data_IF_845271482684
#
_entry.id   IF_845271482684
#
_cell.length_a   1.000
_cell.length_b   1.000
_cell.length_c   1.000
_cell.angle_alpha   90.00
_cell.angle_beta   90.00
_cell.angle_gamma   90.00
#
_symmetry.space_group_name_H-M   'P 1'
#
loop_
_entity.id
_entity.type
_entity.pdbx_description
1 polymer ?
#
# COMPACT_ATOMS: atom_id res chain seq x y z
N UNK A 1 -2.08 17.70 -15.20
CA UNK A 1 -2.05 17.19 -13.43
C UNK A 1 -3.17 17.63 -12.79
N UNK A 2 -3.96 16.96 -12.51
CA UNK A 2 -4.92 17.39 -11.52
C UNK A 2 -4.77 17.62 -9.93
N UNK A 3 -5.75 18.08 -9.55
CA UNK A 3 -5.16 18.45 -7.95
C UNK A 3 -4.99 16.86 -7.15
N UNK A 4 -5.16 15.52 -7.07
CA UNK A 4 -4.81 14.77 -6.45
C UNK A 4 -3.10 14.35 -6.90
N UNK A 5 -2.80 14.43 -8.37
CA UNK A 5 -1.17 13.56 -8.67
C UNK A 5 -0.51 15.12 -8.01
N UNK A 6 -0.59 16.78 -7.98
CA UNK A 6 0.02 17.25 -7.61
C UNK A 6 0.02 17.19 -6.04
N UNK A 7 -1.11 16.84 -5.27
CA UNK A 7 -0.66 17.14 -3.58
C UNK A 7 -0.20 15.75 -3.67
N UNK A 8 -0.17 14.46 -4.13
CA UNK A 8 0.93 13.31 -4.34
C UNK A 8 1.93 13.44 -4.47
N UNK A 9 2.37 14.22 -5.37
CA UNK A 9 3.60 14.40 -5.30
C UNK A 9 3.89 15.48 -4.65
N UNK A 10 3.77 16.35 -3.98
CA UNK A 10 4.19 17.23 -2.89
C UNK A 10 4.32 16.50 -1.83
N UNK A 11 3.31 15.63 -1.29
CA UNK A 11 3.45 14.57 -0.23
C UNK A 11 4.79 13.61 -0.23
N UNK A 12 4.52 13.29 -0.82
CA UNK A 12 5.57 12.42 -1.74
C UNK A 12 7.06 12.48 -1.42
N UNK A 13 7.52 13.67 -2.12
CA UNK A 13 8.85 14.35 -1.95
C UNK A 13 8.62 14.90 -0.96
N UNK A 14 8.21 15.00 0.32
CA UNK A 14 9.24 15.65 1.57
C UNK A 14 10.26 14.91 1.91
N UNK A 15 11.08 15.43 2.43
CA UNK A 15 12.59 15.12 2.46
C UNK A 15 12.80 14.43 3.51
N UNK A 16 12.39 13.43 3.78
CA UNK A 16 12.18 12.71 5.30
C UNK A 16 11.63 11.81 4.50
N UNK A 17 10.45 11.58 3.81
CA UNK A 17 9.94 10.64 2.89
C UNK A 17 10.37 9.05 3.11
N UNK A 18 11.29 9.01 2.37
CA UNK A 18 12.35 7.70 1.67
C UNK A 18 12.89 7.30 2.73
N UNK A 19 13.28 8.15 3.92
CA UNK A 19 13.82 7.03 4.76
C UNK A 19 12.78 6.44 5.84
N UNK A 20 11.54 7.35 6.09
CA UNK A 20 10.44 7.50 6.93
C UNK A 20 10.15 5.63 6.44
N UNK A 21 9.68 5.71 4.95
CA UNK A 21 8.71 4.43 4.28
C UNK A 21 9.75 3.29 4.37
N UNK A 22 11.24 3.58 4.18
CA UNK A 22 12.08 2.15 4.14
C UNK A 22 12.12 1.54 5.83
N UNK A 23 12.11 2.64 6.85
CA UNK A 23 11.93 2.24 8.24
C UNK A 23 11.03 1.39 8.48
N UNK A 24 9.66 1.91 8.11
CA UNK A 24 7.85 1.43 8.60
C UNK A 24 8.05 -0.21 9.14
N UNK A 25 8.67 -0.73 7.80
CA UNK A 25 8.42 -2.25 7.99
C UNK A 25 8.93 -2.98 8.74
N UNK A 26 9.81 -2.27 9.49
CA UNK A 26 10.47 -2.90 10.32
C UNK A 26 10.31 -1.90 11.97
N UNK A 27 9.37 -1.14 11.72
CA UNK A 27 8.89 -0.41 13.22
C UNK A 27 7.48 -0.92 13.34
N UNK A 28 6.65 -1.50 12.48
CA UNK A 28 5.40 -1.53 12.85
C UNK A 28 4.54 -2.74 12.27
N UNK A 29 4.30 -4.15 13.42
CA UNK A 29 3.95 -5.28 13.00
C UNK A 29 2.58 -5.13 12.06
N UNK A 30 1.84 -4.56 11.71
CA UNK A 30 1.06 -4.36 11.08
C UNK A 30 1.07 -4.67 9.55
N UNK A 31 2.41 -3.56 9.59
CA UNK A 31 3.14 -3.75 7.51
C UNK A 31 3.89 -4.77 7.88
N UNK A 32 4.77 -4.74 8.98
CA UNK A 32 5.24 -6.50 8.79
C UNK A 32 4.32 -7.73 8.38
N UNK A 33 3.11 -7.72 8.71
CA UNK A 33 2.38 -8.97 8.42
C UNK A 33 1.72 -8.74 7.29
N UNK A 34 0.98 -7.19 6.59
CA UNK A 34 0.87 -7.18 5.34
C UNK A 34 1.48 -7.31 4.08
N UNK A 35 2.87 -7.21 4.55
CA UNK A 35 3.89 -7.00 3.92
C UNK A 35 4.78 -8.87 3.35
N UNK A 36 4.50 -9.39 4.54
CA UNK A 36 4.78 -10.86 4.51
C UNK A 36 3.55 -11.51 3.69
N UNK A 37 2.41 -11.16 3.60
CA UNK A 37 1.16 -11.57 2.89
C UNK A 37 1.33 -11.84 1.05
N UNK A 38 1.63 -10.19 1.10
CA UNK A 38 1.87 -9.97 -0.09
C UNK A 38 2.95 -10.30 -0.98
N UNK A 39 4.29 -10.29 -0.24
CA UNK A 39 5.53 -10.74 -0.21
C UNK A 39 5.54 -13.16 -0.94
N UNK A 40 4.83 -13.30 -0.07
CA UNK A 40 4.07 -14.63 -0.01
C UNK A 40 3.52 -15.18 -1.16
N UNK A 41 2.26 -13.78 -1.95
CA UNK A 41 1.36 -14.02 -2.57
C UNK A 41 2.29 -13.92 -4.24
N UNK A 42 3.00 -12.78 -4.20
CA UNK A 42 4.20 -12.46 -5.06
C UNK A 42 5.03 -13.70 -5.73
N UNK A 43 6.06 -14.24 -4.66
CA UNK A 43 7.02 -15.19 -4.59
C UNK A 43 6.29 -16.84 -5.40
N UNK A 44 4.83 -17.03 -4.87
CA UNK A 44 4.37 -17.98 -5.18
C UNK A 44 3.98 -18.22 -6.62
N UNK A 45 3.80 -16.99 -7.17
CA UNK A 45 3.38 -16.69 -8.89
C UNK A 45 4.22 -16.21 -9.82
N UNK A 46 5.36 -16.71 -9.67
CA UNK A 46 6.85 -16.04 -10.70
C UNK A 46 6.63 -17.08 -11.36
N UNK A 47 6.00 -17.79 -12.09
CA UNK A 47 6.59 -19.06 -13.14
C UNK A 47 5.85 -18.62 -14.70
N UNK A 48 7.17 -18.52 -15.18
CA UNK A 48 7.30 -17.79 -16.44
C UNK A 48 6.85 -16.11 -16.80
N UNK A 49 7.34 -15.65 -15.09
CA UNK A 49 7.20 -14.07 -15.47
C UNK A 49 8.90 -13.37 -15.61
N UNK A 50 9.75 -13.03 -16.28
CA UNK A 50 10.21 -12.38 -16.60
C UNK A 50 10.65 -10.62 -16.51
N UNK A 51 9.53 -9.92 -16.88
CA UNK A 51 9.33 -8.22 -16.81
C UNK A 51 8.40 -7.89 -15.91
N UNK A 52 8.38 -7.04 -15.32
CA UNK A 52 7.65 -6.54 -14.17
C UNK A 52 7.65 -5.28 -14.18
N UNK A 53 6.15 -4.67 -14.16
CA UNK A 53 5.99 -2.92 -13.97
C UNK A 53 5.35 -2.79 -12.34
N UNK A 54 6.18 -2.05 -11.50
CA UNK A 54 5.82 -2.12 -10.24
C UNK A 54 5.58 -0.37 -10.05
N UNK A 55 4.08 -0.45 -10.17
CA UNK A 55 3.50 1.23 -10.35
C UNK A 55 3.51 1.60 -8.67
N UNK A 56 3.93 3.35 -8.47
CA UNK A 56 3.97 3.17 -7.09
C UNK A 56 4.73 2.96 -6.04
N UNK A 57 5.53 2.44 -6.56
CA UNK A 57 6.79 1.59 -6.45
C UNK A 57 7.60 1.68 -4.59
N UNK A 58 7.43 3.06 -4.48
CA UNK A 58 8.09 3.84 -3.51
C UNK A 58 9.22 3.47 -3.11
N UNK A 59 9.50 3.45 -1.73
CA UNK A 59 11.53 2.42 -1.48
C UNK A 59 11.99 1.16 -2.76
N UNK A 60 10.88 1.00 -3.51
CA UNK A 60 11.26 -0.20 -3.92
C UNK A 60 11.66 -1.63 -3.32
N UNK A 61 10.78 -1.55 -2.08
CA UNK A 61 10.80 -2.98 -1.36
C UNK A 61 10.57 -4.34 -2.54
N UNK A 62 9.49 -4.56 -3.34
CA UNK A 62 8.63 -5.43 -4.01
C UNK A 62 9.93 -5.33 -5.44
N UNK A 63 10.67 -4.32 -6.36
CA UNK A 63 11.27 -4.48 -7.27
C UNK A 63 12.21 -4.71 -6.97
N UNK A 64 13.27 -4.29 -5.72
CA UNK A 64 14.38 -5.48 -5.14
C UNK A 64 14.23 -6.61 -4.87
N UNK A 65 13.27 -7.05 -4.43
CA UNK A 65 13.19 -8.50 -4.28
C UNK A 65 12.79 -9.42 -5.36
N UNK A 66 11.63 -8.48 -6.27
CA UNK A 66 12.05 -9.62 -7.58
C UNK A 66 13.12 -9.36 -8.48
N UNK A 67 13.96 -8.30 -8.47
CA UNK A 67 15.68 -8.31 -8.85
C UNK A 67 16.35 -8.91 -8.41
N UNK A 68 16.09 -9.37 -7.00
CA UNK A 68 17.28 -10.72 -6.48
C UNK A 68 16.08 -11.98 -6.77
N UNK A 69 15.32 -12.17 -7.26
CA UNK A 69 14.96 -13.60 -7.95
C UNK A 69 15.04 -13.51 -9.46
N UNK A 70 15.98 -12.39 -10.32
CA UNK A 70 16.71 -12.23 -11.29
C UNK A 70 15.92 -11.76 -12.40
N UNK A 71 14.77 -11.08 -12.16
CA UNK A 71 13.72 -10.22 -13.26
C UNK A 71 14.18 -8.90 -13.41
N UNK A 72 13.64 -8.34 -14.83
CA UNK A 72 13.83 -7.56 -14.65
C UNK A 72 12.73 -6.46 -14.60
N UNK A 73 12.77 -5.46 -13.76
CA UNK A 73 11.58 -4.67 -12.94
C UNK A 73 11.64 -3.32 -14.00
N UNK A 74 10.97 -2.35 -14.13
CA UNK A 74 10.41 -1.02 -14.04
C UNK A 74 9.85 -0.76 -12.91
N UNK A 75 10.46 -0.18 -11.97
CA UNK A 75 10.11 0.75 -10.77
C UNK A 75 9.57 2.11 -11.21
N UNK A 76 8.54 2.33 -11.15
CA UNK A 76 7.69 3.57 -11.56
C UNK A 76 7.01 4.52 -9.84
N UNK A 77 7.71 5.11 -10.24
CA UNK A 77 7.12 5.98 -8.64
C UNK A 77 6.78 7.39 -9.27
N UNK A 78 6.23 8.53 -8.75
CA UNK A 78 5.96 10.24 -8.85
C UNK A 78 7.32 10.82 -7.99
N UNK A 79 7.29 9.93 -6.85
CA UNK A 79 8.43 10.77 -6.07
C UNK A 79 9.87 10.51 -6.43
N UNK A 80 10.56 11.77 -6.54
CA UNK A 80 12.06 11.33 -6.57
C UNK A 80 12.27 10.80 -5.78
N UNK A 81 12.15 11.43 -3.99
CA UNK A 81 12.79 11.34 -2.82
C UNK A 81 12.51 9.72 -2.82
N UNK A 82 11.25 9.17 -3.00
CA UNK A 82 11.33 7.50 -3.47
C UNK A 82 12.12 6.69 -4.01
N UNK A 83 12.54 7.51 -5.05
CA UNK A 83 13.07 6.80 -6.65
C UNK A 83 14.41 6.71 -6.10
N UNK A 84 15.26 8.00 -5.57
CA UNK A 84 16.13 8.03 -5.06
C UNK A 84 16.86 7.01 -3.73
N UNK A 85 15.78 6.97 -2.78
CA UNK A 85 15.85 6.07 -2.19
C UNK A 85 15.71 4.51 -2.38
N UNK A 86 15.17 4.13 -3.39
CA UNK A 86 15.02 2.80 -3.82
C UNK A 86 16.18 2.40 -4.42
N UNK A 87 17.60 3.70 -5.45
CA UNK A 87 18.13 3.74 -6.06
C UNK A 87 19.30 3.17 -5.20
N UNK A 88 19.28 3.70 -4.01
CA UNK A 88 20.36 3.15 -2.66
C UNK A 88 20.36 1.76 -2.30
N UNK A 89 18.92 1.65 -2.34
CA UNK A 89 18.54 0.04 -1.49
C UNK A 89 19.06 -0.63 -2.81
N UNK A 90 18.90 -0.34 -3.62
CA UNK A 90 18.99 -1.53 -5.19
C UNK A 90 20.61 -1.28 -5.19
N UNK A 91 21.10 -0.81 -5.11
CA UNK A 91 22.83 -0.74 -5.15
C UNK A 91 23.05 -1.46 -3.94
N UNK A 92 22.91 -1.30 -2.56
CA UNK A 92 23.19 -2.11 -1.39
C UNK A 92 22.92 -3.43 -1.29
N UNK A 93 21.71 -3.72 -2.22
CA UNK A 93 21.18 -4.99 -2.23
C UNK A 93 22.00 -5.81 -3.59
N UNK A 94 22.88 -5.04 -4.71
CA UNK A 94 23.72 -5.66 -5.63
C UNK A 94 22.50 -5.78 -6.88
N UNK A 95 21.44 -5.09 -7.27
CA UNK A 95 20.64 -5.30 -7.92
C UNK A 95 20.36 -4.49 -8.42
N UNK A 96 20.88 -3.11 -9.20
CA UNK A 96 20.55 -1.95 -9.58
C UNK A 96 20.80 -2.08 -11.33
N UNK A 97 21.46 -3.06 -11.41
CA UNK A 97 21.59 -3.37 -13.10
C UNK A 97 20.13 -4.05 -13.90
N UNK A 98 18.89 -4.41 -12.73
CA UNK A 98 17.84 -5.02 -13.22
C UNK A 98 16.64 -4.39 -12.60
N UNK A 99 16.87 -3.06 -12.26
CA UNK A 99 15.75 -2.33 -12.40
C UNK A 99 15.99 -0.63 -12.91
N UNK A 100 15.05 -0.38 -13.81
CA UNK A 100 14.93 0.47 -14.66
C UNK A 100 14.06 1.34 -13.59
N UNK A 101 14.39 2.60 -13.53
CA UNK A 101 13.71 3.62 -12.42
C UNK A 101 13.36 4.43 -13.62
N UNK A 102 11.89 5.04 -13.20
CA UNK A 102 10.87 6.18 -14.31
C UNK A 102 10.14 6.74 -13.45
N UNK A 103 10.46 8.09 -13.29
CA UNK A 103 9.71 9.26 -12.72
C UNK A 103 8.40 9.53 -13.65
N UNK A 104 7.13 8.91 -12.79
CA UNK A 104 6.32 9.38 -13.66
C UNK A 104 4.28 9.62 -12.56
N UNK A 105 3.24 9.83 -12.65
CA UNK A 105 1.87 9.39 -12.57
C UNK A 105 1.40 8.54 -13.20
N UNK A 106 0.89 7.89 -11.80
CA UNK A 106 0.13 6.34 -12.53
C UNK A 106 -1.20 6.70 -13.35
N UNK A 107 -1.57 8.05 -13.66
CA UNK A 107 -2.98 8.71 -14.24
C UNK A 107 -2.08 8.96 -16.06
N UNK A 108 -0.83 8.55 -16.08
CA UNK A 108 -0.15 8.39 -17.21
C UNK A 108 0.49 7.72 -17.57
N UNK A 109 0.47 6.62 -18.17
CA UNK A 109 1.04 5.65 -18.81
C UNK A 109 0.97 5.40 -20.04
N UNK A 110 0.66 6.34 -20.94
CA UNK A 110 0.78 6.33 -22.24
C UNK A 110 2.39 5.87 -23.39
N UNK A 111 3.41 6.04 -22.42
CA UNK A 111 4.39 5.53 -22.95
C UNK A 111 4.73 4.74 -23.18
N UNK A 112 3.85 3.15 -22.63
CA UNK A 112 3.79 1.71 -22.47
C UNK A 112 3.01 1.43 -23.38
N UNK A 113 3.49 0.39 -24.24
CA UNK A 113 2.41 -0.62 -25.17
C UNK A 113 1.55 -1.72 -24.42
N UNK A 114 0.64 -1.88 -24.82
CA UNK A 114 -0.38 -2.67 -24.55
C UNK A 114 0.32 -4.11 -24.39
N UNK A 115 0.38 -4.77 -23.45
CA UNK A 115 0.86 -6.68 -22.83
C UNK A 115 2.23 -6.34 -22.82
N UNK A 116 2.96 -5.00 -22.35
CA UNK A 116 4.38 -4.81 -22.53
C UNK A 116 5.12 -5.75 -21.52
N UNK A 117 4.47 -5.60 -20.41
CA UNK A 117 5.18 -6.14 -18.96
C UNK A 117 4.75 -8.31 -18.81
N UNK A 118 4.92 -8.95 -18.78
CA UNK A 118 4.52 -10.53 -17.47
C UNK A 118 3.91 -10.29 -16.54
N UNK A 119 4.13 -9.57 -15.74
CA UNK A 119 3.29 -9.13 -14.46
C UNK A 119 3.44 -7.64 -14.45
N UNK A 120 2.38 -6.85 -13.88
CA UNK A 120 1.97 -5.40 -13.20
C UNK A 120 1.18 -5.72 -11.90
N UNK A 121 2.21 -4.71 -11.17
CA UNK A 121 1.97 -4.56 -9.80
C UNK A 121 1.91 -3.42 -9.25
N UNK A 122 0.69 -3.23 -8.11
CA UNK A 122 1.16 -1.81 -7.63
C UNK A 122 0.48 -2.06 -6.18
N UNK A 123 1.49 -1.42 -5.24
CA UNK A 123 1.33 -2.07 -3.63
C UNK A 123 0.92 -0.52 -2.48
N UNK A 124 0.70 -0.97 -1.81
CA UNK A 124 0.54 0.22 -0.68
C UNK A 124 -0.61 1.01 -0.93
N UNK A 125 -1.65 0.79 -2.10
CA UNK A 125 -2.47 1.87 -2.57
C UNK A 125 -2.31 2.48 -3.29
N UNK A 126 -1.03 3.31 -4.42
CA UNK A 126 -0.55 3.97 -4.91
C UNK A 126 -1.72 4.37 -5.84
N UNK A 127 -2.41 3.46 -6.51
CA UNK A 127 -4.05 3.45 -7.19
C UNK A 127 -5.03 4.57 -6.47
N UNK A 128 -5.08 4.01 -5.08
CA UNK A 128 -6.09 5.09 -4.16
C UNK A 128 -6.01 6.27 -4.35
N UNK A 129 -4.50 7.11 -4.38
CA UNK A 129 -4.47 8.42 -4.86
C UNK A 129 -4.53 8.62 -5.98
N UNK A 130 -5.40 8.33 -7.36
CA UNK A 130 -5.24 8.50 -8.60
C UNK A 130 -6.79 9.56 -8.97
N UNK A 131 -7.40 9.31 -7.83
CA UNK A 131 -9.01 9.73 -7.74
C UNK A 131 -8.80 11.24 -7.97
N UNK A 132 -9.80 11.27 -9.08
CA UNK A 132 -11.14 10.78 -9.64
C UNK A 132 -10.90 9.91 -10.81
N UNK A 133 -9.52 9.62 -10.87
CA UNK A 133 -9.13 8.40 -11.90
C UNK A 133 -8.70 7.23 -11.61
N UNK A 134 -8.93 6.90 -10.41
CA UNK A 134 -8.79 5.54 -9.64
C UNK A 134 -9.31 3.96 -10.95
N UNK A 135 -10.43 4.23 -11.38
CA UNK A 135 -10.78 3.35 -12.11
C UNK A 135 -10.13 3.25 -13.69
N UNK A 136 -9.85 4.51 -14.49
CA UNK A 136 -8.72 4.75 -15.38
C UNK A 136 -7.76 4.09 -15.35
N UNK A 137 -7.15 4.67 -13.99
CA UNK A 137 -5.67 3.99 -13.53
C UNK A 137 -5.32 2.51 -13.59
N UNK A 138 -6.55 1.66 -13.11
CA UNK A 138 -6.59 -0.20 -12.97
C UNK A 138 -6.89 -0.49 -14.80
N UNK A 139 -7.15 0.41 -15.22
CA UNK A 139 -7.67 -0.14 -17.20
C UNK A 139 -6.26 -0.25 -17.35
N UNK A 140 -5.26 1.10 -16.93
CA UNK A 140 -4.08 1.33 -17.77
C UNK A 140 -3.12 -0.20 -17.14
N UNK A 141 -3.16 -0.26 -15.72
CA UNK A 141 -2.14 -1.36 -15.22
C UNK A 141 -2.74 -2.17 -15.62
N UNK A 142 -4.11 -2.87 -15.92
CA UNK A 142 -4.34 -4.18 -16.63
C UNK A 142 -4.08 -3.90 -17.85
N UNK A 143 -4.14 -2.98 -19.10
CA UNK A 143 -3.70 -2.95 -20.33
C UNK A 143 -2.06 -3.16 -20.48
N UNK A 144 -1.32 -2.92 -19.78
CA UNK A 144 -0.41 -3.09 -19.38
C UNK A 144 0.73 -4.80 -19.08
N UNK A 145 -0.39 -5.07 -18.59
CA UNK A 145 -0.29 -7.03 -18.31
C UNK A 145 -0.45 -7.86 -19.37
N UNK A 146 0.32 -8.46 -19.49
CA UNK A 146 0.47 -9.77 -20.35
C UNK A 146 0.28 -11.03 -19.90
N UNK A 147 0.60 -11.24 -18.60
CA UNK A 147 0.36 -12.52 -17.76
C UNK A 147 -0.67 -12.18 -16.69
N UNK A 148 -0.29 -11.32 -15.87
CA UNK A 148 -0.97 -10.86 -14.77
C UNK A 148 -0.87 -10.12 -14.20
N UNK A 149 -1.81 -9.44 -13.49
CA UNK A 149 -1.94 -8.39 -12.38
C UNK A 149 -1.73 -8.69 -10.82
N UNK A 150 -1.21 -7.63 -9.77
CA UNK A 150 -1.26 -7.73 -8.98
C UNK A 150 -1.37 -6.45 -8.12
N UNK A 151 -2.30 -6.18 -7.55
CA UNK A 151 -2.49 -4.42 -6.83
C UNK A 151 -3.41 -4.61 -5.35
N UNK A 152 -2.79 -3.80 -4.86
CA UNK A 152 -3.33 -3.30 -3.35
C UNK A 152 -3.95 -1.92 -3.30
N UNK A 153 -5.31 -2.05 -3.07
CA UNK A 153 -5.48 -0.44 -2.65
C UNK A 153 -6.42 -0.32 -1.20
N UNK A 154 -6.63 1.37 -0.92
CA UNK A 154 -6.92 1.29 0.73
C UNK A 154 -8.33 0.20 0.58
N UNK A 155 -8.69 0.12 2.03
CA UNK A 155 -9.47 -0.88 1.95
C UNK A 155 -10.94 -0.13 2.65
N UNK A 156 -12.19 0.29 2.27
CA UNK A 156 -13.39 1.02 2.99
C UNK A 156 -13.24 0.40 4.21
N UNK A 157 -13.98 -0.79 4.23
CA UNK A 157 -14.48 -1.32 5.07
C UNK A 157 -13.11 -1.81 6.36
N UNK A 158 -12.13 -2.20 5.56
CA UNK A 158 -11.18 -1.78 6.64
C UNK A 158 -10.48 -0.47 7.14
N UNK A 159 -10.97 0.43 6.49
CA UNK A 159 -10.85 1.99 6.87
C UNK A 159 -11.49 2.50 8.30
N UNK A 160 -12.65 1.89 8.63
CA UNK A 160 -13.39 2.58 9.38
C UNK A 160 -13.07 2.45 10.59
N UNK A 161 -12.99 1.20 11.19
CA UNK A 161 -12.49 0.69 12.28
C UNK A 161 -11.51 1.61 12.86
N UNK A 162 -10.15 2.07 11.90
CA UNK A 162 -8.93 2.49 11.69
C UNK A 162 -9.82 4.38 12.03
N UNK A 163 -10.41 4.83 11.26
CA UNK A 163 -11.05 6.17 11.46
C UNK A 163 -11.19 6.11 12.76
N UNK A 164 -11.96 5.55 13.15
CA UNK A 164 -12.92 5.34 14.56
C UNK A 164 -11.97 4.98 16.07
N UNK A 165 -10.75 4.89 15.93
CA UNK A 165 -9.84 4.73 16.55
C UNK A 165 -8.74 5.89 16.62
N UNK A 166 -8.85 6.43 17.71
CA UNK A 166 -7.37 7.72 17.74
C UNK A 166 -6.32 6.98 17.63
N UNK A 167 -6.18 5.78 18.34
CA UNK A 167 -4.64 5.47 18.64
C UNK A 167 -4.46 4.54 17.94
N UNK A 168 -4.71 4.34 16.46
CA UNK A 168 -4.39 3.85 15.53
C UNK A 168 -2.84 3.75 15.17
N UNK A 169 -2.36 4.64 14.87
CA UNK A 169 -0.60 5.12 14.87
C UNK A 169 -0.24 4.82 15.97
N UNK A 170 -0.54 4.49 16.83
CA UNK A 170 0.14 3.83 18.49
C UNK A 170 -0.05 2.73 18.79
N UNK A 171 -0.87 1.42 17.87
CA UNK A 171 -1.37 0.34 18.05
C UNK A 171 0.08 -0.77 17.31
N UNK A 172 0.37 -1.28 17.45
CA UNK A 172 1.12 -2.41 16.34
C UNK A 172 2.99 -1.57 16.25
N UNK A 173 3.14 -0.89 17.64
CA UNK A 173 4.72 -1.03 17.38
C UNK A 173 5.51 -2.29 18.19
N UNK A 174 6.76 -2.14 17.12
CA UNK A 174 7.29 -3.65 17.30
C UNK A 174 8.21 -3.18 18.70
N UNK A 175 8.99 -2.27 18.91
CA UNK A 175 9.89 -1.80 19.61
C UNK A 175 9.26 -0.27 20.53
N UNK A 176 8.89 0.17 21.75
CA UNK A 176 8.23 0.93 22.00
C UNK A 176 9.64 1.93 22.35
N UNK A 177 10.65 1.53 22.91
CA UNK A 177 11.74 2.08 23.42
C UNK A 177 12.82 2.22 21.83
N UNK A 178 12.09 2.24 21.05
CA UNK A 178 12.99 2.74 19.50
C UNK A 178 13.07 4.34 19.53
N UNK A 179 14.16 4.76 19.19
CA UNK A 179 14.51 6.11 18.99
C UNK A 179 14.30 7.15 18.08
N UNK A 180 13.49 6.10 17.56
CA UNK A 180 12.86 7.04 16.06
C UNK A 180 11.84 7.81 16.27
N UNK A 181 11.63 8.90 15.50
CA UNK A 181 10.96 10.22 15.59
C UNK A 181 9.32 9.84 15.86
N UNK A 182 9.23 9.06 15.00
CA UNK A 182 7.59 8.68 14.82
C UNK A 182 6.94 8.02 15.61
N UNK A 183 7.91 6.58 15.68
CA UNK A 183 7.44 6.00 17.20
C UNK A 183 7.19 7.11 18.64
N UNK A 184 8.27 7.83 18.92
CA UNK A 184 7.92 8.40 20.20
C UNK A 184 6.79 9.66 20.06
N UNK A 185 6.71 9.89 18.44
CA UNK A 185 5.56 10.74 18.78
C UNK A 185 4.51 9.90 19.03
N UNK A 186 4.38 8.73 18.43
CA UNK A 186 3.04 8.14 18.43
C UNK A 186 2.74 7.93 20.04
N UNK A 187 3.60 7.42 20.54
CA UNK A 187 3.52 7.38 22.28
C UNK A 187 3.16 8.33 22.88
N UNK A 188 4.39 9.61 22.68
CA UNK A 188 3.95 10.59 23.50
C UNK A 188 2.53 11.31 23.28
N UNK A 189 1.96 11.60 21.88
CA UNK A 189 0.42 12.07 21.72
C UNK A 189 -0.59 11.48 22.35
N UNK A 190 0.01 9.97 22.71
CA UNK A 190 -1.55 9.42 22.68
C UNK A 190 -2.73 9.78 24.11
N UNK A 191 -2.08 10.21 24.54
CA UNK A 191 -3.07 10.79 25.71
C UNK A 191 -3.94 12.30 25.15
N UNK A 192 -3.07 12.82 24.45
CA UNK A 192 -3.63 13.99 23.60
C UNK A 192 -4.64 13.38 22.95
N UNK A 193 -4.64 12.15 22.05
CA UNK A 193 -5.22 11.49 20.90
C UNK A 193 -6.13 11.51 21.27
N UNK A 194 -6.13 10.20 22.92
CA UNK A 194 -7.50 9.78 23.34
C UNK A 194 -8.53 11.22 24.22
N UNK A 195 -7.82 12.11 24.64
CA UNK A 195 -8.49 13.03 25.21
C UNK A 195 -9.43 14.60 24.38
N UNK A 196 -8.75 14.34 23.16
CA UNK A 196 -9.39 15.15 22.01
C UNK A 196 -9.73 14.41 21.16
N UNK A 197 -10.37 12.88 21.10
CA UNK A 197 -11.06 12.46 20.22
C UNK A 197 -12.89 12.31 20.63
N UNK A 198 -13.65 13.04 19.69
CA UNK A 198 -14.88 12.97 19.50
C UNK A 198 -15.24 11.80 18.61
N UNK A 199 -16.08 10.46 18.83
CA UNK A 199 -16.53 9.81 17.93
C UNK A 199 -18.05 10.83 17.10
N UNK A 200 -17.27 10.38 15.62
CA UNK A 200 -18.89 10.71 15.10
C UNK A 200 -19.34 10.20 13.96
N UNK A 201 -20.45 9.92 13.90
CA UNK A 201 -20.80 8.76 12.88
C UNK A 201 -20.47 9.09 11.16
N UNK A 202 -20.90 10.88 11.31
CA UNK A 202 -21.01 11.51 9.72
C UNK A 202 -19.57 11.72 9.03
N UNK A 203 -18.56 11.10 9.99
CA UNK A 203 -17.10 10.87 9.40
C UNK A 203 -17.20 9.47 8.90
N UNK A 204 -17.78 9.07 9.35
CA UNK A 204 -17.28 7.24 8.93
C UNK A 204 -18.62 7.43 7.75
N UNK A 205 -19.88 7.85 7.92
CA UNK A 205 -21.15 7.46 7.23
C UNK A 205 -20.41 7.96 5.44
N UNK A 206 -20.02 9.48 5.45
CA UNK A 206 -18.93 10.13 4.66
C UNK A 206 -18.15 8.84 3.72
N UNK A 207 -17.53 8.55 4.67
CA UNK A 207 -16.00 7.36 3.95
C UNK A 207 -16.67 6.24 3.30
N UNK A 208 -17.71 5.85 3.98
CA UNK A 208 -18.62 4.71 3.64
C UNK A 208 -19.52 4.93 2.13
N UNK A 209 -20.25 5.83 2.31
CA UNK A 209 -20.76 6.21 1.03
C UNK A 209 -20.08 6.59 -0.03
N UNK A 210 -19.65 7.57 0.13
CA UNK A 210 -18.48 8.17 -0.77
C UNK A 210 -16.88 7.43 -1.04
N UNK A 211 -16.35 6.50 -0.70
CA UNK A 211 -15.18 5.96 -0.51
C UNK A 211 -13.85 7.13 -0.21
N UNK A 212 -14.17 8.23 0.17
CA UNK A 212 -13.17 9.27 0.35
C UNK A 212 -13.09 9.27 1.58
N UNK A 213 -11.72 9.39 2.05
CA UNK A 213 -11.03 9.36 3.62
C UNK A 213 -10.60 10.57 3.54
N UNK A 214 -11.31 11.89 2.56
CA UNK A 214 -10.68 13.35 3.21
C UNK A 214 -11.61 14.06 2.92
N UNK A 215 -12.04 15.56 3.33
CA UNK A 215 -12.79 16.29 2.77
C UNK A 215 -11.71 17.22 1.03
N UNK A 216 -12.44 16.55 0.30
CA UNK A 216 -11.33 17.12 -0.90
C UNK A 216 -11.80 18.71 -1.04
N UNK A 217 -12.51 19.88 -0.53
CA UNK A 217 -12.45 20.97 -0.62
C UNK A 217 -11.51 21.37 0.81
N UNK A 218 -11.38 20.59 1.88
CA UNK A 218 -10.24 21.59 2.43
C UNK A 218 -8.67 21.31 2.55
N UNK A 219 -8.82 19.73 1.55
CA UNK A 219 -7.39 19.51 0.97
C UNK A 219 -6.90 20.08 0.20
N UNK A 220 -7.53 20.35 -0.82
CA UNK A 220 -7.33 21.46 -1.91
C UNK A 220 -6.80 22.72 -1.53
N UNK A 221 -7.70 23.30 -0.57
CA UNK A 221 -7.58 24.86 0.03
C UNK A 221 -6.19 24.57 0.95
N UNK A 222 -5.84 23.79 1.59
CA UNK A 222 -4.34 23.06 2.08
C UNK A 222 -3.64 23.33 1.58
N UNK A 223 -3.56 22.53 0.51
CA UNK A 223 -3.01 22.60 -1.06
C UNK A 223 -2.05 23.69 -0.89
N UNK A 224 -3.30 24.84 -1.31
CA UNK A 224 -3.22 26.31 -2.21
C UNK A 224 -2.61 27.29 -1.59
N UNK A 225 -3.04 26.93 -0.49
CA UNK A 225 -1.73 27.45 1.18
C UNK A 225 -0.94 27.15 1.05
N UNK A 226 -0.33 26.27 0.53
CA UNK A 226 1.16 25.70 0.37
C UNK A 226 1.49 24.67 1.17
N UNK A 227 0.72 24.47 2.12
CA UNK A 227 0.85 23.04 2.60
C UNK A 227 0.39 21.59 1.91
N UNK A 228 1.61 20.56 2.83
CA UNK A 228 1.50 19.51 2.14
C UNK A 228 0.37 18.45 2.70
N UNK A 229 -0.96 18.66 2.92
CA UNK A 229 -1.67 17.95 3.40
C UNK A 229 -1.48 16.10 2.96
N UNK A 230 -2.49 15.38 3.81
CA UNK A 230 -2.54 13.97 3.12
C UNK A 230 -3.13 13.60 1.87
N UNK A 231 -2.76 12.59 0.80
CA UNK A 231 -2.72 12.79 -0.19
C UNK A 231 -4.65 12.25 -0.27
N UNK A 232 -5.22 13.28 -1.19
CA UNK A 232 -6.91 12.38 -1.27
C UNK A 232 -6.71 10.97 -2.05
N UNK A 233 -7.45 10.26 -1.14
CA UNK A 233 -7.73 8.57 -1.41
C UNK A 233 -8.77 8.31 -1.18
N UNK A 234 -8.90 7.52 -2.03
CA UNK A 234 -10.63 5.67 -2.37
C UNK A 234 -10.26 5.08 -2.04
N UNK A 235 -11.09 4.89 -1.22
CA UNK A 235 -10.91 3.75 -0.68
C UNK A 235 -12.16 2.61 -1.14
N UNK A 236 -11.66 1.20 -1.23
CA UNK A 236 -12.41 0.45 -2.75
C UNK A 236 -13.32 -0.40 -1.78
N UNK A 237 -14.71 -0.54 -1.49
CA UNK A 237 -15.42 -1.99 -1.35
C UNK A 237 -14.87 -3.46 -2.21
N UNK A 238 -14.55 -4.22 -1.66
CA UNK A 238 -14.16 -5.41 -2.04
C UNK A 238 -14.42 -5.91 -3.61
N UNK A 239 -15.96 -5.78 -3.37
CA UNK A 239 -16.89 -6.39 -4.80
C UNK A 239 -16.61 -5.29 -5.61
N UNK A 240 -16.39 -4.12 -5.72
CA UNK A 240 -15.99 -2.61 -6.36
C UNK A 240 -14.65 -3.13 -7.63
N UNK A 241 -13.80 -3.64 -6.55
CA UNK A 241 -12.28 -3.70 -7.17
C UNK A 241 -12.32 -4.74 -7.74
N UNK A 242 -12.92 -6.31 -7.16
CA UNK A 242 -13.55 -6.77 -7.98
C UNK A 242 -13.89 -7.09 -9.13
N UNK A 243 -15.29 -5.88 -9.25
CA UNK A 243 -15.93 -6.02 -10.78
C UNK A 243 -14.77 -4.70 -11.48
N UNK A 244 -14.09 -3.90 -11.28
CA UNK A 244 -13.44 -3.13 -11.77
C UNK A 244 -12.13 -4.29 -12.77
N UNK A 245 -11.50 -4.90 -12.05
CA UNK A 245 -10.75 -5.84 -12.58
C UNK A 245 -11.36 -6.69 -13.88
N UNK A 246 -12.34 -7.18 -13.26
CA UNK A 246 -13.42 -8.36 -13.79
C UNK A 246 -13.68 -7.45 -15.36
N UNK A 247 -13.80 -6.16 -15.36
CA UNK A 247 -14.74 -6.00 -16.38
C UNK A 247 -13.60 -4.92 -17.58
N UNK A 248 -12.17 -5.28 -17.03
CA UNK A 248 -11.05 -5.01 -17.71
C UNK A 248 -10.24 -6.17 -18.34
N UNK A 249 -11.20 -7.46 -18.18
CA UNK A 249 -10.68 -8.80 -18.60
C UNK A 249 -9.87 -9.42 -17.92
N UNK A 250 -9.42 -9.27 -16.80
CA UNK A 250 -8.90 -10.12 -15.43
C UNK A 250 -9.45 -11.18 -15.44
N UNK A 251 -9.46 -12.43 -15.29
CA UNK A 251 -9.78 -13.13 -14.81
C UNK A 251 -9.51 -14.12 -13.76
N UNK A 252 -10.05 -15.05 -13.04
CA UNK A 252 -9.63 -15.81 -11.83
C UNK A 252 -9.17 -15.03 -10.52
N UNK A 253 -9.68 -13.39 -10.54
CA UNK A 253 -9.49 -12.73 -9.52
C UNK A 253 -9.65 -13.17 -8.18
N UNK A 254 -8.60 -13.51 -7.27
CA UNK A 254 -8.78 -14.06 -6.11
C UNK A 254 -8.64 -12.08 -4.94
N UNK A 255 -9.07 -11.81 -3.99
CA UNK A 255 -9.03 -10.88 -3.17
C UNK A 255 -8.91 -11.53 -1.68
N UNK A 256 -7.42 -10.45 -1.11
CA UNK A 256 -7.38 -11.18 0.57
C UNK A 256 -7.31 -9.34 1.35
N UNK A 257 -7.40 -9.84 2.40
CA UNK A 257 -7.70 -8.58 3.51
C UNK A 257 -5.98 -8.76 4.45
N UNK A 258 -4.97 -8.50 3.45
CA UNK A 258 -3.80 -8.66 4.56
C UNK A 258 -3.46 -8.09 5.58
N UNK A 259 -3.10 -8.66 6.71
CA UNK A 259 -3.42 -7.95 8.16
C UNK A 259 -4.60 -7.94 9.18
N UNK A 260 -6.12 -8.34 8.46
CA UNK A 260 -7.14 -8.33 9.07
C UNK A 260 -7.43 -9.34 10.34
N UNK A 261 -6.39 -10.27 10.34
CA UNK A 261 -6.02 -11.46 11.53
C UNK A 261 -5.45 -10.45 12.88
N UNK A 262 -4.15 -9.92 12.49
CA UNK A 262 -3.28 -9.11 13.46
C UNK A 262 -3.77 -8.08 13.87
N UNK A 263 -4.58 -7.93 13.81
CA UNK A 263 -5.57 -6.36 14.24
C UNK A 263 -6.58 -6.59 15.23
N UNK A 264 -7.05 -7.67 15.44
CA UNK A 264 -7.92 -8.41 16.40
C UNK A 264 -6.91 -8.80 18.21
N UNK A 265 -5.72 -8.27 17.46
CA UNK A 265 -4.90 -8.81 18.65
C UNK A 265 -4.39 -7.60 19.55
N UNK A 266 -4.48 -8.09 21.19
CA UNK A 266 -3.41 -6.79 21.38
C UNK A 266 -1.78 -6.65 21.63
N UNK A 267 -1.23 -5.41 21.35
CA UNK A 267 0.01 -4.79 20.96
C UNK A 267 1.03 -5.92 21.69
N UNK A 268 1.25 -5.63 22.78
CA UNK A 268 1.66 -6.59 23.74
C UNK A 268 1.64 -8.05 23.29
N UNK A 269 0.81 -8.63 22.65
CA UNK A 269 0.65 -10.40 22.61
C UNK A 269 1.38 -10.31 21.22
N UNK A 270 1.50 -9.26 20.16
CA UNK A 270 1.74 -9.29 18.89
C UNK A 270 3.33 -8.91 19.20
N UNK A 271 3.68 -7.97 19.87
CA UNK A 271 5.46 -7.87 20.27
C UNK A 271 5.82 -9.14 20.77
N UNK A 272 5.05 -9.67 21.59
CA UNK A 272 5.51 -10.83 22.27
C UNK A 272 5.88 -12.37 21.18
N UNK A 273 4.54 -12.51 20.13
CA UNK A 273 4.95 -13.26 19.16
C UNK A 273 5.92 -13.20 17.50
N UNK A 274 6.34 -11.29 17.86
CA UNK A 274 6.70 -11.16 16.65
C UNK A 274 8.56 -11.13 17.16
N UNK A 275 8.70 -11.45 18.10
CA UNK A 275 9.97 -10.97 19.29
C UNK A 275 10.78 -12.72 19.38
N UNK A 276 9.75 -14.12 18.77
CA UNK A 276 10.10 -15.40 18.69
C UNK A 276 10.11 -16.07 17.17
N UNK A 277 11.20 -16.42 16.95
CA UNK A 277 11.03 -16.86 15.89
C UNK A 277 10.38 -18.02 14.89
N UNK A 278 10.14 -18.65 16.04
CA UNK A 278 9.04 -20.18 15.54
C UNK A 278 8.01 -19.41 15.33
N UNK A 279 7.52 -18.53 17.11
CA UNK A 279 5.73 -18.13 16.97
C UNK A 279 5.48 -16.85 15.72
N UNK A 280 6.63 -16.53 15.56
CA UNK A 280 6.55 -15.37 14.38
C UNK A 280 6.45 -16.25 13.04
N UNK A 281 6.76 -17.34 12.56
CA UNK A 281 6.72 -18.24 11.50
C UNK A 281 5.35 -18.24 10.97
N UNK A 282 4.92 -19.61 12.69
CA UNK A 282 3.37 -20.00 12.48
C UNK A 282 2.14 -18.90 12.06
N UNK A 283 2.73 -18.03 12.77
CA UNK A 283 1.43 -16.41 13.11
C UNK A 283 1.31 -15.86 11.61
N UNK A 284 2.81 -15.54 10.97
CA UNK A 284 2.56 -15.37 9.53
C UNK A 284 1.79 -16.33 8.47
N UNK A 285 2.17 -17.46 9.03
CA UNK A 285 1.62 -18.39 8.43
C UNK A 285 -0.03 -18.40 8.57
N UNK A 286 -0.21 -17.97 9.68
CA UNK A 286 -1.94 -18.60 9.66
C UNK A 286 -2.32 -16.96 9.14
N UNK A 287 -1.84 -16.04 9.57
CA UNK A 287 -2.39 -14.94 8.80
C UNK A 287 -2.88 -14.99 7.78
N UNK A 288 -1.83 -15.07 6.87
CA UNK A 288 -1.79 -15.39 5.04
C UNK A 288 -2.84 -16.18 4.84
N UNK A 289 -3.24 -17.63 5.74
CA UNK A 289 -4.31 -18.17 5.32
C UNK A 289 -5.64 -17.63 5.57
N UNK A 290 -5.90 -16.67 7.17
CA UNK A 290 -7.03 -16.07 7.50
C UNK A 290 -7.57 -14.96 6.77
N UNK A 291 -6.46 -14.28 6.08
CA UNK A 291 -6.77 -12.91 5.55
C UNK A 291 -6.66 -13.28 4.08
N UNK A 292 -6.72 -14.81 3.57
CA UNK A 292 -7.64 -14.81 2.47
C UNK A 292 -8.43 -15.70 2.03
N UNK A 293 -9.41 -15.45 3.45
CA UNK A 293 -10.90 -16.21 3.25
C UNK A 293 -11.71 -14.94 2.39
N UNK A 294 -12.49 -15.54 1.55
CA UNK A 294 -13.34 -14.34 0.89
C UNK A 294 -14.08 -13.18 1.83
N UNK A 295 -14.02 -13.30 2.95
CA UNK A 295 -15.08 -12.74 3.97
C UNK A 295 -14.68 -12.08 4.44
N UNK A 296 -13.48 -12.22 4.60
CA UNK A 296 -12.10 -11.43 5.29
C UNK A 296 -11.75 -10.53 4.66
N UNK A 297 -11.56 -10.01 3.25
CA UNK A 297 -10.44 -9.55 2.66
C UNK A 297 -10.71 -7.91 2.62
N UNK A 298 -11.99 -7.30 2.64
CA UNK A 298 -12.35 -6.43 3.24
C UNK A 298 -11.39 -5.32 4.34
N UNK A 299 -11.90 -6.87 5.13
CA UNK A 299 -11.25 -6.19 6.58
C UNK A 299 -9.48 -6.09 7.28
N UNK A 300 -8.87 -5.97 5.52
CA UNK A 300 -7.27 -5.40 6.19
C UNK A 300 -7.29 -4.26 5.69
N UNK A 301 -6.06 -3.33 6.63
CA UNK A 301 -5.86 -2.05 6.81
C UNK A 301 -5.53 -1.75 5.78
N UNK A 302 -5.70 -0.19 5.14
CA UNK A 302 -4.72 0.19 3.85
C UNK A 302 -4.75 -0.93 2.81
N UNK A 303 -5.11 -1.96 2.83
CA UNK A 303 -4.50 -2.77 2.01
C UNK A 303 -5.76 -3.96 1.66
N UNK A 304 -6.59 -3.79 0.74
CA UNK A 304 -7.21 -4.59 -0.12
C UNK A 304 -6.74 -5.07 -1.17
N UNK A 305 -5.94 -6.57 -1.15
CA UNK A 305 -5.27 -7.36 -2.27
C UNK A 305 -6.00 -7.56 -3.48
N UNK A 306 -5.79 -7.76 -4.21
CA UNK A 306 -6.31 -8.45 -5.31
C UNK A 306 -5.15 -9.13 -6.26
N UNK A 307 -5.70 -9.96 -6.89
CA UNK A 307 -4.86 -10.72 -7.83
C UNK A 307 -5.60 -11.49 -9.14
N UNK A 308 -5.15 -11.61 -10.31
CA UNK A 308 -6.10 -11.98 -11.66
C UNK A 308 -4.79 -12.35 -12.36
N UNK A 309 -5.31 -13.22 -13.45
CA UNK A 309 -4.65 -13.50 -14.85
C UNK A 309 -4.96 -12.95 -15.97
N UNK A 310 -4.43 -12.89 -16.65
CA UNK A 310 -4.26 -12.10 -17.88
C UNK A 310 -4.42 -12.99 -19.24
N UNK A 311 -5.93 -12.60 -20.07
CA UNK A 311 -5.37 -14.14 -21.18
C UNK A 311 -6.14 -13.82 -22.42
#
# INVERSE_FOLDING_TARGET
MDYSTRISERMWNLPDKGEREAEREQTFIDDIVQKAHIERELLSHLDGIQTVFDGGAGCGRFSILLARQGLRVTHFDISRTMIDKARELADKAGVLDRITFVRGALEDLSAYADHSFDLVMSFDAPVSYTWPNQEQTIRDLVRLAKKRIMISVSSRLGSLPYLANPLQKNQFILDENSSDTWVQWCLNSRQQMIDGFTFREENLMSTLETGLMCDVEETTAAFDRGEAPWCISYHFMPDELKRNLENCGVKDVVLAGPGAFARTIPNEILVKIMNDPEQKKEFLDFCHRYDSIPYVCGMGKDNLFARGEIR
#
